data_IF_432704331752
#
_entry.id   IF_432704331752
#
_cell.length_a   1.000
_cell.length_b   1.000
_cell.length_c   1.000
_cell.angle_alpha   90.00
_cell.angle_beta   90.00
_cell.angle_gamma   90.00
#
_symmetry.space_group_name_H-M   'P 1'
#
loop_
_entity.id
_entity.type
_entity.pdbx_description
1 polymer ?
#
# COMPACT_ATOMS: atom_id res chain seq x y z
N UNK A 1 -6.79 19.00 16.72
CA UNK A 1 -7.84 18.33 15.81
C UNK A 1 -7.58 18.89 14.54
N UNK A 2 -8.36 19.86 13.75
CA UNK A 2 -8.03 19.94 11.86
C UNK A 2 -7.35 19.63 11.19
N UNK A 3 -6.08 19.04 11.23
CA UNK A 3 -4.72 18.29 11.27
C UNK A 3 -4.96 17.13 10.97
N UNK A 4 -5.39 16.13 12.21
CA UNK A 4 -6.08 14.58 11.58
C UNK A 4 -7.41 14.44 11.21
N UNK A 5 -8.13 15.64 11.54
CA UNK A 5 -9.41 15.49 9.97
C UNK A 5 -8.69 15.67 9.33
N UNK A 6 -8.30 16.96 8.47
CA UNK A 6 -7.41 17.20 7.47
C UNK A 6 -6.74 15.88 6.94
N UNK A 7 -5.93 14.93 7.88
CA UNK A 7 -5.14 13.26 7.37
C UNK A 7 -6.01 12.93 6.71
N UNK A 8 -7.08 12.51 7.50
CA UNK A 8 -7.99 11.28 7.04
C UNK A 8 -8.96 11.48 5.86
N UNK A 9 -9.26 12.76 5.96
CA UNK A 9 -10.39 13.23 5.14
C UNK A 9 -9.68 13.60 3.38
N UNK A 10 -8.55 13.53 3.56
CA UNK A 10 -7.71 14.12 2.18
C UNK A 10 -6.66 12.71 2.03
N UNK A 11 -6.50 12.40 3.10
CA UNK A 11 -6.00 10.48 2.39
C UNK A 11 -6.98 9.88 1.10
N UNK A 12 -8.60 9.65 1.98
CA UNK A 12 -9.51 9.51 1.23
C UNK A 12 -9.81 10.09 -0.39
N UNK A 13 -9.93 11.74 -0.38
CA UNK A 13 -9.67 11.97 -1.42
C UNK A 13 -8.40 11.71 -2.42
N UNK A 14 -7.17 11.68 -1.53
CA UNK A 14 -6.03 11.05 -2.81
C UNK A 14 -6.40 9.75 -3.26
N UNK A 15 -7.28 8.89 -2.51
CA UNK A 15 -7.62 7.94 -3.29
C UNK A 15 -8.26 7.63 -4.19
N UNK A 16 -9.43 8.60 -4.01
CA UNK A 16 -10.69 8.56 -4.82
C UNK A 16 -9.91 8.97 -6.43
N UNK A 17 -9.16 9.99 -5.81
CA UNK A 17 -8.61 10.67 -7.35
C UNK A 17 -7.47 9.74 -8.06
N UNK A 18 -7.12 9.01 -7.19
CA UNK A 18 -5.94 8.30 -7.65
C UNK A 18 -7.18 6.59 -8.51
N UNK A 19 -8.20 6.75 -7.62
CA UNK A 19 -8.47 5.27 -8.21
C UNK A 19 -9.32 5.40 -9.76
N UNK A 20 -10.29 6.60 -9.57
CA UNK A 20 -10.89 6.89 -10.58
C UNK A 20 -10.01 6.32 -11.95
N UNK A 21 -9.04 6.63 -11.90
CA UNK A 21 -8.12 6.62 -12.79
C UNK A 21 -7.79 5.23 -13.28
N UNK A 22 -7.59 4.37 -12.41
CA UNK A 22 -7.14 2.69 -12.63
C UNK A 22 -8.66 2.21 -12.97
N UNK A 23 -9.63 2.73 -12.67
CA UNK A 23 -10.82 1.75 -12.92
C UNK A 23 -11.23 1.81 -14.33
N UNK A 24 -10.79 3.32 -14.85
CA UNK A 24 -11.36 3.35 -16.26
C UNK A 24 -10.38 2.75 -17.53
N UNK A 25 -9.26 2.57 -17.19
CA UNK A 25 -8.47 2.29 -18.62
C UNK A 25 -7.08 1.56 -17.81
N UNK A 26 -6.64 0.07 -18.14
CA UNK A 26 -5.59 -0.61 -18.05
C UNK A 26 -4.20 0.16 -18.61
N UNK A 27 -4.77 1.74 -18.90
CA UNK A 27 -3.54 2.56 -19.69
C UNK A 27 -3.23 3.12 -19.02
N UNK A 28 -2.36 3.72 -17.80
CA UNK A 28 -2.13 4.46 -16.45
C UNK A 28 -0.46 5.36 -17.13
N UNK A 29 -0.78 5.93 -18.95
CA UNK A 29 0.12 7.33 -18.86
C UNK A 29 -0.44 8.35 -18.47
N UNK A 30 0.65 8.31 -17.80
CA UNK A 30 0.58 9.86 -17.19
C UNK A 30 0.06 11.20 -17.46
N UNK A 31 0.39 11.21 -18.87
CA UNK A 31 0.03 11.88 -19.68
C UNK A 31 -1.47 12.71 -20.03
N UNK A 32 -1.83 11.19 -20.28
CA UNK A 32 -3.43 11.21 -20.50
C UNK A 32 -4.71 11.47 -19.48
N UNK A 33 -3.80 11.19 -18.12
CA UNK A 33 -4.20 11.75 -17.01
C UNK A 33 -4.15 13.45 -16.63
N UNK A 34 -3.39 13.13 -17.08
CA UNK A 34 -2.45 15.29 -17.21
C UNK A 34 -3.61 15.84 -18.14
N UNK A 35 -4.16 15.53 -18.89
CA UNK A 35 -5.08 15.81 -20.21
C UNK A 35 -6.26 15.90 -20.39
N UNK A 36 -6.60 15.04 -19.88
CA UNK A 36 -7.89 14.57 -18.70
C UNK A 36 -8.21 15.89 -17.90
N UNK A 37 -7.01 15.92 -16.69
CA UNK A 37 -7.38 16.84 -15.82
C UNK A 37 -7.75 18.18 -16.59
N UNK A 38 -6.67 18.68 -17.37
CA UNK A 38 -7.13 19.93 -17.84
C UNK A 38 -7.84 20.49 -18.73
N UNK A 39 -8.81 19.23 -19.60
CA UNK A 39 -9.86 19.17 -20.26
C UNK A 39 -11.09 19.41 -19.08
N UNK A 40 -11.09 19.12 -17.81
CA UNK A 40 -11.88 19.33 -16.80
C UNK A 40 -11.78 20.94 -16.19
N UNK A 41 -10.37 21.93 -16.57
CA UNK A 41 -10.05 22.48 -16.00
C UNK A 41 -9.59 23.27 -14.84
N UNK A 42 -8.78 21.47 -14.33
CA UNK A 42 -7.93 21.31 -13.40
C UNK A 42 -8.44 20.95 -11.86
N UNK A 43 -7.93 20.94 -11.15
CA UNK A 43 -7.92 19.83 -9.85
C UNK A 43 -9.45 21.06 -9.33
N UNK A 44 -8.76 22.64 -8.92
CA UNK A 44 -10.36 23.35 -8.52
C UNK A 44 -11.24 23.26 -9.14
N UNK A 45 -11.29 22.74 -10.09
CA UNK A 45 -12.72 22.21 -11.06
C UNK A 45 -13.61 20.86 -10.91
N UNK A 46 -12.67 20.20 -10.16
CA UNK A 46 -13.14 19.01 -9.52
C UNK A 46 -14.03 18.88 -8.72
N UNK A 47 -15.58 18.26 -9.21
CA UNK A 47 -16.39 18.03 -8.27
C UNK A 47 -16.47 16.55 -8.10
N UNK A 48 -16.13 15.86 -6.52
CA UNK A 48 -16.17 14.43 -6.01
C UNK A 48 -17.99 14.24 -5.83
N UNK A 49 -18.02 13.35 -6.39
CA UNK A 49 -19.38 12.53 -6.35
C UNK A 49 -18.90 10.95 -5.76
N UNK A 50 -19.86 10.07 -4.88
CA UNK A 50 -19.54 8.45 -4.94
C UNK A 50 -19.35 7.82 -6.01
N UNK A 51 -20.70 8.04 -7.01
CA UNK A 51 -20.54 7.45 -8.36
C UNK A 51 -19.68 7.68 -8.78
N UNK A 52 -19.05 9.02 -9.55
CA UNK A 52 -17.82 9.11 -9.99
C UNK A 52 -16.59 8.93 -9.70
N UNK A 53 -16.13 8.96 -8.03
CA UNK A 53 -15.05 9.05 -7.64
C UNK A 53 -15.15 8.36 -6.42
N UNK A 54 -15.25 7.05 -6.15
CA UNK A 54 -15.82 6.16 -5.16
C UNK A 54 -14.21 6.30 -4.35
N UNK A 55 -14.43 5.76 -3.27
CA UNK A 55 -13.14 5.35 -2.69
C UNK A 55 -12.54 4.09 -2.87
N UNK A 56 -11.14 3.79 -2.84
CA UNK A 56 -10.93 2.40 -3.48
C UNK A 56 -10.97 1.09 -2.00
N UNK A 57 -10.39 0.08 -2.31
CA UNK A 57 -9.73 -0.50 -1.00
C UNK A 57 -8.89 -0.60 0.08
N UNK A 58 -8.22 0.63 -0.49
CA UNK A 58 -7.19 1.49 0.48
C UNK A 58 -7.85 1.87 1.77
N UNK A 59 -8.94 3.56 1.01
CA UNK A 59 -9.08 4.06 2.31
C UNK A 59 -10.47 2.90 2.84
N UNK A 60 -10.94 1.79 2.81
CA UNK A 60 -11.51 0.86 3.57
C UNK A 60 -10.83 0.20 4.42
N UNK A 61 -9.42 -0.20 4.09
CA UNK A 61 -8.77 -0.64 5.06
C UNK A 61 -8.50 0.32 6.16
N UNK A 62 -7.95 1.70 5.96
CA UNK A 62 -7.83 2.43 6.35
C UNK A 62 -8.24 2.62 7.37
N UNK A 63 -10.02 3.05 6.75
CA UNK A 63 -10.99 3.06 8.26
C UNK A 63 -10.86 2.20 8.88
N UNK A 64 -10.96 0.54 8.58
CA UNK A 64 -10.90 -0.57 9.17
C UNK A 64 -9.58 -0.37 10.25
N UNK A 65 -8.74 -0.15 9.97
CA UNK A 65 -7.46 0.42 11.11
C UNK A 65 -7.71 1.73 11.92
N UNK A 66 -8.16 2.66 11.33
CA UNK A 66 -8.55 3.73 12.12
C UNK A 66 -9.82 3.38 13.20
N UNK A 67 -10.70 2.50 12.92
CA UNK A 67 -11.87 1.70 14.12
C UNK A 67 -11.52 1.02 14.14
N UNK A 68 -10.28 0.01 14.49
CA UNK A 68 -9.57 -0.78 15.60
C UNK A 68 -8.85 0.24 16.16
N UNK A 69 -8.19 1.21 16.24
CA UNK A 69 -7.21 1.81 16.90
C UNK A 69 -7.84 3.06 18.01
N UNK A 70 -9.33 2.92 17.71
CA UNK A 70 -9.90 3.99 18.88
C UNK A 70 -10.79 3.20 19.42
N UNK A 71 -10.70 1.72 19.41
CA UNK A 71 -10.97 1.05 20.48
C UNK A 71 -10.64 1.34 21.98
N UNK A 72 -11.85 0.74 22.78
CA UNK A 72 -10.99 0.75 24.63
C UNK A 72 -10.06 -0.83 24.52
N UNK A 73 -9.17 -0.74 24.34
CA UNK A 73 -8.08 -2.07 24.60
C UNK A 73 -7.04 -1.92 25.99
N UNK A 74 -6.82 -3.00 26.95
CA UNK A 74 -6.33 -2.91 27.47
C UNK A 74 -4.89 -3.12 27.38
N UNK A 75 -4.85 -4.29 26.23
CA UNK A 75 -2.87 -4.02 25.65
C UNK A 75 -3.34 -4.35 24.60
N UNK A 76 -2.10 -4.49 23.84
CA UNK A 76 -2.02 -4.71 21.89
C UNK A 76 -2.39 -5.99 21.61
N UNK A 77 -2.89 -6.93 22.27
CA UNK A 77 -2.87 -7.90 22.05
C UNK A 77 -4.68 -8.08 21.60
N UNK A 78 -5.25 -6.67 22.69
CA UNK A 78 -6.48 -6.66 22.51
C UNK A 78 -7.13 -6.09 21.01
N UNK A 79 -5.78 -5.15 21.19
CA UNK A 79 -6.26 -3.96 19.75
C UNK A 79 -6.13 -5.22 18.16
N UNK A 80 -4.82 -6.10 18.53
CA UNK A 80 -4.46 -6.88 17.47
C UNK A 80 -5.82 -8.10 17.01
N UNK A 81 -6.43 -8.10 18.22
CA UNK A 81 -7.62 -9.19 18.06
C UNK A 81 -8.76 -8.48 17.25
N UNK A 82 -9.11 -6.90 17.63
CA UNK A 82 -9.46 -6.04 16.74
C UNK A 82 -9.81 -5.93 15.62
N UNK A 83 -8.25 -5.89 15.11
CA UNK A 83 -7.40 -5.54 13.63
C UNK A 83 -7.69 -6.82 13.17
N UNK A 84 -7.89 -7.75 13.73
CA UNK A 84 -8.46 -9.31 12.79
C UNK A 84 -9.71 -9.60 12.35
N UNK A 85 -10.34 -8.85 13.40
CA UNK A 85 -12.23 -9.30 12.94
C UNK A 85 -12.08 -7.95 12.11
N UNK A 86 -12.06 -6.49 12.17
CA UNK A 86 -12.31 -5.27 11.11
C UNK A 86 -11.43 -5.65 9.79
N UNK A 87 -10.87 -6.66 10.05
CA UNK A 87 -10.00 -6.48 8.76
C UNK A 87 -11.17 -8.23 7.37
N UNK A 88 -11.22 -8.91 8.71
CA UNK A 88 -11.93 -10.03 7.82
C UNK A 88 -13.16 -9.48 7.57
N UNK A 89 -14.25 -8.99 8.07
CA UNK A 89 -15.49 -8.36 7.93
C UNK A 89 -14.90 -7.28 6.71
N UNK A 90 -13.45 -6.40 6.09
CA UNK A 90 -13.49 -5.65 5.36
C UNK A 90 -13.78 -6.47 4.37
N UNK A 91 -13.57 -7.36 4.10
CA UNK A 91 -12.95 -8.72 3.02
C UNK A 91 -14.20 -8.39 1.47
N UNK A 92 -15.29 -8.52 2.61
CA UNK A 92 -16.62 -8.07 1.64
C UNK A 92 -16.77 -7.00 0.79
N UNK A 93 -16.27 -6.06 1.50
CA UNK A 93 -16.21 -4.97 1.28
C UNK A 93 -15.54 -4.42 -0.12
N UNK A 94 -14.38 -5.46 -0.14
CA UNK A 94 -13.51 -4.64 -1.36
C UNK A 94 -14.27 -5.42 -2.13
N UNK A 95 -15.35 -6.43 -2.64
CA UNK A 95 -15.22 -7.35 -3.76
C UNK A 95 -15.97 -5.80 -4.75
N UNK A 96 -15.44 -6.29 -5.45
CA UNK A 96 -15.57 -5.35 -7.13
C UNK A 96 -14.35 -3.98 -6.91
N UNK A 97 -14.02 -3.85 -6.23
CA UNK A 97 -12.76 -2.57 -5.94
C UNK A 97 -11.31 -3.10 -6.33
N UNK A 98 -10.99 -4.25 -6.58
CA UNK A 98 -9.68 -4.54 -7.48
C UNK A 98 -8.55 -4.75 -6.47
N UNK A 99 -8.87 -5.11 -5.03
CA UNK A 99 -7.82 -4.77 -4.19
C UNK A 99 -6.77 -5.83 -4.64
N UNK A 100 -5.21 -4.93 -3.76
CA UNK A 100 -4.18 -5.88 -3.62
C UNK A 100 -4.52 -7.58 -3.28
N UNK A 101 -3.78 -8.46 -3.90
CA UNK A 101 -4.48 -9.89 -3.42
C UNK A 101 -3.46 -10.69 -2.45
N UNK A 102 -2.49 -9.57 -1.87
CA UNK A 102 -1.90 -10.41 -0.35
C UNK A 102 -2.88 -9.43 0.44
N UNK A 103 -3.53 -8.59 0.42
CA UNK A 103 -4.28 -7.93 1.25
C UNK A 103 -5.09 -8.83 1.75
N UNK A 104 -6.11 -9.73 0.56
CA UNK A 104 -6.75 -10.68 0.66
C UNK A 104 -6.77 -12.28 0.86
N UNK A 105 -5.76 -12.60 0.37
CA UNK A 105 -5.25 -13.93 0.82
C UNK A 105 -4.96 -13.34 2.31
N UNK A 106 -4.19 -12.46 2.61
CA UNK A 106 -3.64 -12.05 4.05
C UNK A 106 -5.08 -12.29 5.17
N UNK A 107 -6.03 -11.76 5.09
CA UNK A 107 -7.07 -11.71 5.57
C UNK A 107 -8.00 -12.38 5.69
N UNK A 108 -7.97 -13.54 4.98
CA UNK A 108 -8.26 -14.99 4.96
C UNK A 108 -7.91 -15.98 5.71
N UNK A 109 -6.67 -15.77 5.99
CA UNK A 109 -5.27 -16.54 6.46
C UNK A 109 -5.75 -15.96 8.47
N UNK A 110 -6.02 -14.73 8.27
CA UNK A 110 -6.60 -14.66 10.01
C UNK A 110 -7.67 -15.66 10.77
N UNK A 111 -7.26 -15.43 12.01
CA UNK A 111 -8.14 -16.30 12.83
C UNK A 111 -9.15 -15.46 13.44
N UNK A 112 -10.04 -14.73 12.96
CA UNK A 112 -10.72 -14.09 14.63
C UNK A 112 -11.69 -14.47 15.74
N UNK A 113 -11.58 -16.00 15.51
CA UNK A 113 -12.43 -17.28 16.79
C UNK A 113 -10.92 -17.59 17.12
N UNK A 114 -9.56 -17.33 17.11
CA UNK A 114 -8.98 -17.41 18.24
C UNK A 114 -8.27 -16.48 19.00
N UNK A 115 -8.25 -16.88 19.99
CA UNK A 115 -7.87 -15.77 21.19
C UNK A 115 -6.19 -15.53 20.94
N UNK A 116 -5.36 -16.42 20.84
CA UNK A 116 -3.99 -16.55 20.90
C UNK A 116 -3.64 -16.46 19.20
N UNK A 117 -3.18 -15.45 18.81
CA UNK A 117 -2.11 -15.45 17.76
C UNK A 117 -2.81 -15.10 16.54
N UNK A 118 -4.06 -15.11 16.68
CA UNK A 118 -4.87 -14.25 15.67
C UNK A 118 -4.61 -13.69 14.44
N UNK A 119 -3.67 -13.01 14.87
CA UNK A 119 -3.16 -11.76 13.63
C UNK A 119 -2.07 -12.54 12.99
N UNK A 120 -1.29 -13.31 13.74
CA UNK A 120 -0.56 -14.29 12.77
C UNK A 120 -1.02 -14.95 11.87
N UNK A 121 -0.02 -14.33 10.40
CA UNK A 121 0.41 -14.85 9.01
C UNK A 121 1.45 -15.45 9.03
N UNK A 122 1.95 -17.15 8.23
CA UNK A 122 3.07 -17.20 7.88
C UNK A 122 3.60 -16.07 7.15
N UNK A 123 5.22 -16.58 6.97
CA UNK A 123 5.61 -15.69 6.27
C UNK A 123 5.76 -15.94 3.99
N UNK A 124 5.10 -14.55 3.81
CA UNK A 124 4.75 -14.74 1.90
C UNK A 124 5.33 -14.02 1.19
N UNK A 125 6.13 -14.79 0.12
CA UNK A 125 7.13 -14.09 -0.78
C UNK A 125 6.22 -13.04 -1.30
N UNK A 126 4.88 -13.49 -1.67
CA UNK A 126 4.09 -12.64 -2.42
C UNK A 126 4.17 -11.53 -2.02
N UNK A 127 3.99 -11.44 -0.26
CA UNK A 127 3.73 -10.52 0.64
C UNK A 127 4.16 -8.90 0.01
N UNK A 128 4.82 -8.15 -0.48
CA UNK A 128 5.45 -7.36 -0.94
C UNK A 128 5.04 -6.00 -1.70
N UNK A 129 3.30 -6.09 -1.50
CA UNK A 129 2.53 -5.53 -2.13
C UNK A 129 2.33 -4.36 -0.95
N UNK A 130 1.84 -2.97 -1.55
CA UNK A 130 1.66 -1.56 -0.93
C UNK A 130 0.59 -1.54 0.22
N UNK A 131 -0.50 -3.10 0.46
CA UNK A 131 -1.72 -2.48 1.01
C UNK A 131 -1.26 -2.48 2.17
N UNK A 132 -0.24 -2.92 2.57
CA UNK A 132 0.07 -2.90 4.41
C UNK A 132 0.58 -0.88 4.82
N UNK A 133 1.07 -0.65 3.66
CA UNK A 133 1.34 1.06 3.93
C UNK A 133 0.08 1.79 3.85
N UNK A 134 -0.58 1.20 2.97
CA UNK A 134 -2.19 2.18 2.36
C UNK A 134 -3.01 1.72 3.99
N UNK A 135 -3.11 1.32 4.65
CA UNK A 135 -4.15 1.20 5.78
C UNK A 135 -3.14 2.03 7.36
N UNK A 136 -1.93 2.36 7.29
CA UNK A 136 -1.13 2.93 8.41
C UNK A 136 -1.25 4.04 8.65
N UNK A 137 -1.47 4.92 8.42
CA UNK A 137 -1.64 6.29 8.18
C UNK A 137 -2.43 6.70 9.48
N UNK A 138 -3.35 5.29 10.29
CA UNK A 138 -3.84 6.43 11.42
C UNK A 138 -3.11 5.81 12.76
N UNK A 139 -2.07 4.59 12.72
CA UNK A 139 -1.08 4.16 13.59
C UNK A 139 0.06 5.33 14.23
N UNK A 140 0.25 6.10 12.65
CA UNK A 140 0.64 7.35 13.16
C UNK A 140 0.12 8.90 13.17
N UNK A 141 -0.54 8.90 13.54
CA UNK A 141 -1.62 9.44 14.35
C UNK A 141 -1.83 8.87 15.38
N UNK A 142 -2.00 7.71 16.15
CA UNK A 142 -2.24 7.40 17.37
C UNK A 142 -1.41 7.54 18.58
N UNK A 143 -0.28 7.08 18.11
CA UNK A 143 1.10 6.97 18.49
C UNK A 143 2.58 8.35 17.73
N UNK A 144 1.91 9.09 17.63
CA UNK A 144 2.36 10.25 16.90
C UNK A 144 3.49 10.89 17.97
N UNK A 145 3.36 10.55 19.11
CA UNK A 145 4.34 10.97 20.28
C UNK A 145 5.74 10.29 20.29
N UNK A 146 7.19 11.05 20.53
CA UNK A 146 8.06 10.35 20.40
C UNK A 146 8.67 9.43 21.39
N UNK A 147 7.59 9.67 22.50
CA UNK A 147 7.81 8.21 23.60
C UNK A 147 7.02 7.23 23.39
N UNK A 148 6.28 7.19 22.63
CA UNK A 148 5.37 6.27 21.91
C UNK A 148 6.33 5.64 20.50
N UNK A 149 7.33 5.60 20.32
CA UNK A 149 7.90 5.18 19.01
C UNK A 149 8.17 3.75 18.97
N UNK A 150 8.38 3.15 20.61
CA UNK A 150 8.56 1.79 20.77
C UNK A 150 7.09 0.86 19.76
N UNK A 151 6.38 1.69 20.91
CA UNK A 151 5.06 1.10 20.44
C UNK A 151 4.61 1.20 19.09
N UNK A 152 4.71 2.32 18.51
CA UNK A 152 4.50 2.63 16.63
C UNK A 152 5.08 1.56 15.88
N UNK A 153 6.04 1.46 16.21
CA UNK A 153 7.37 0.23 15.41
C UNK A 153 6.78 -1.00 15.45
N UNK A 154 5.87 -1.36 16.70
CA UNK A 154 5.87 -2.78 16.81
C UNK A 154 4.11 -2.46 16.27
N UNK A 155 2.96 -1.83 16.58
CA UNK A 155 2.03 -2.00 16.04
C UNK A 155 1.73 -1.92 14.72
N UNK A 156 2.71 -1.04 14.01
CA UNK A 156 2.93 -1.31 12.58
C UNK A 156 3.53 -1.93 11.71
N UNK A 157 4.54 -2.56 12.33
CA UNK A 157 4.40 -4.14 11.85
C UNK A 157 3.82 -5.46 11.76
N UNK A 158 3.14 -5.60 12.81
CA UNK A 158 2.15 -6.58 13.00
C UNK A 158 0.75 -6.10 12.44
N UNK A 159 0.46 -5.01 12.35
CA UNK A 159 -0.38 -4.30 11.08
C UNK A 159 0.04 -4.88 9.82
N UNK A 160 0.88 -4.17 9.65
CA UNK A 160 1.42 -5.02 7.80
C UNK A 160 1.36 -6.60 8.02
N UNK A 161 2.17 -7.29 8.92
CA UNK A 161 2.39 -8.63 9.09
C UNK A 161 0.92 -9.55 8.67
N UNK A 162 -0.18 -8.63 9.35
CA UNK A 162 -1.23 -9.65 9.17
C UNK A 162 -2.11 -10.21 7.76
N UNK A 163 -1.39 -9.10 6.78
CA UNK A 163 -1.86 -9.16 5.41
C UNK A 163 -0.49 -9.60 4.78
N UNK A 164 0.25 -9.04 4.99
CA UNK A 164 1.67 -8.59 4.19
C UNK A 164 3.46 -9.18 5.14
N UNK A 165 3.33 -9.93 5.64
CA UNK A 165 4.14 -10.80 6.09
C UNK A 165 5.62 -10.82 5.50
N UNK A 166 6.06 -10.17 4.91
CA UNK A 166 7.59 -9.95 4.27
C UNK A 166 7.97 -8.22 4.60
N UNK A 167 9.05 -8.20 4.50
CA UNK A 167 9.80 -6.46 4.91
C UNK A 167 9.29 -6.06 3.78
N UNK A 168 9.59 -6.10 2.92
CA UNK A 168 9.23 -4.81 1.95
C UNK A 168 7.47 -4.54 2.05
N UNK A 169 6.57 -5.17 2.61
CA UNK A 169 5.66 -4.44 2.83
C UNK A 169 5.53 -4.28 3.86
N UNK A 170 5.35 -5.07 5.18
CA UNK A 170 5.24 -4.69 6.45
C UNK A 170 5.72 -3.59 7.05
N UNK A 171 7.29 -3.16 6.07
CA UNK A 171 8.08 -2.31 6.75
C UNK A 171 7.57 -0.63 5.93
N UNK A 172 6.56 -1.22 4.72
CA UNK A 172 6.03 0.25 4.02
C UNK A 172 5.14 0.33 5.37
N UNK A 173 4.07 -0.31 5.93
CA UNK A 173 3.16 -0.02 6.94
C UNK A 173 3.71 0.93 8.04
N UNK A 174 5.38 0.86 8.44
CA UNK A 174 5.96 1.10 9.56
C UNK A 174 6.57 2.99 8.74
N UNK A 175 6.84 2.78 7.93
CA UNK A 175 7.13 3.84 7.23
C UNK A 175 6.26 5.12 6.60
N UNK A 176 4.91 4.73 6.50
CA UNK A 176 3.79 5.01 6.03
C UNK A 176 3.50 5.98 7.51
N UNK A 177 3.13 4.78 8.89
CA UNK A 177 2.76 5.41 10.38
C UNK A 177 4.28 6.50 11.28
N UNK A 178 5.39 6.33 11.06
CA UNK A 178 6.16 7.23 10.81
C UNK A 178 6.26 8.38 10.65
N UNK A 179 6.19 8.26 9.35
CA UNK A 179 6.01 9.68 8.19
C UNK A 179 4.69 10.52 8.54
N UNK A 180 3.96 9.90 8.90
CA UNK A 180 2.57 10.45 9.38
C UNK A 180 2.84 10.91 11.33
N UNK A 181 3.73 10.27 11.83
CA UNK A 181 3.84 10.68 13.36
C UNK A 181 4.91 12.31 12.76
N UNK A 182 6.18 11.72 12.51
CA UNK A 182 6.61 12.93 11.90
C UNK A 182 5.86 14.13 11.15
N UNK A 183 5.10 14.12 10.55
CA UNK A 183 4.32 15.02 10.14
C UNK A 183 3.35 15.73 11.03
N UNK A 184 2.80 14.90 11.97
CA UNK A 184 1.96 15.09 13.27
C UNK A 184 3.09 16.71 14.32
N UNK A 185 4.63 15.72 14.61
CA UNK A 185 5.68 16.71 15.23
C UNK A 185 6.24 17.85 14.71
N UNK A 186 5.47 18.03 13.17
CA UNK A 186 6.19 19.25 12.61
C UNK A 186 7.61 19.15 12.26
N UNK A 187 8.31 18.24 11.94
CA UNK A 187 9.61 17.43 11.29
C UNK A 187 10.02 17.97 10.16
N UNK A 188 10.98 18.95 9.60
CA UNK A 188 10.90 18.80 8.09
C UNK A 188 11.09 17.49 7.58
N UNK A 189 10.47 17.53 5.88
CA UNK A 189 10.24 16.35 4.67
C UNK A 189 11.65 16.08 4.89
N UNK A 190 12.27 17.17 4.44
CA UNK A 190 13.88 16.42 4.12
C UNK A 190 14.29 15.80 4.90
N UNK A 191 14.36 15.76 6.40
CA UNK A 191 14.50 14.81 7.35
C UNK A 191 13.71 13.17 7.51
N UNK A 192 12.95 13.24 7.01
CA UNK A 192 12.11 12.32 7.23
C UNK A 192 12.81 10.36 6.80
N UNK A 193 13.00 10.38 5.34
CA UNK A 193 13.80 9.05 5.21
C UNK A 193 15.25 9.23 6.11
N UNK A 194 15.94 9.65 6.52
CA UNK A 194 17.59 10.06 6.83
C UNK A 194 16.48 9.69 8.57
N UNK A 195 15.86 9.84 9.32
CA UNK A 195 15.18 9.72 10.54
C UNK A 195 14.48 8.43 10.79
N UNK A 196 13.79 7.83 9.36
CA UNK A 196 13.40 6.44 9.65
C UNK A 196 14.65 5.14 9.27
N UNK A 197 15.78 5.49 8.83
CA UNK A 197 16.93 4.75 8.78
C UNK A 197 17.42 4.47 9.99
N UNK A 198 17.25 5.55 11.10
CA UNK A 198 17.89 5.32 11.99
C UNK A 198 16.70 4.41 13.37
N UNK A 199 15.43 4.28 12.35
CA UNK A 199 14.46 3.49 13.63
C UNK A 199 14.56 2.16 12.71
N UNK A 200 15.01 1.97 11.51
CA UNK A 200 14.66 1.01 11.05
C UNK A 200 15.62 -0.55 12.00
N UNK A 201 16.91 0.14 12.26
CA UNK A 201 17.27 -1.56 13.33
C UNK A 201 16.29 -1.76 14.49
N UNK A 202 15.78 -0.97 15.07
CA UNK A 202 14.78 -0.93 15.51
C UNK A 202 13.46 -1.94 15.83
N UNK A 203 13.34 -1.72 14.48
CA UNK A 203 12.20 -2.67 13.90
C UNK A 203 13.02 -4.29 13.50
N UNK A 204 14.08 -4.00 12.91
CA UNK A 204 14.76 -5.35 12.93
C UNK A 204 14.90 -6.23 14.10
N UNK A 205 15.22 -5.62 15.30
CA UNK A 205 15.48 -6.30 16.72
C UNK A 205 14.04 -5.97 17.05
N UNK A 206 13.18 -5.59 16.90
CA UNK A 206 11.71 -6.35 17.08
C UNK A 206 11.41 -7.50 16.46
N UNK A 207 11.33 -7.83 15.40
CA UNK A 207 11.59 -8.95 14.06
C UNK A 207 12.15 -10.32 14.67
N UNK A 208 13.22 -9.80 15.51
CA UNK A 208 14.30 -10.80 15.93
C UNK A 208 13.66 -11.43 17.07
N UNK A 209 13.34 -10.57 17.87
CA UNK A 209 12.51 -10.88 19.00
C UNK A 209 11.43 -11.79 18.56
N UNK A 210 9.78 -11.13 17.81
CA UNK A 210 9.43 -11.92 17.76
C UNK A 210 9.11 -13.79 16.97
N UNK A 211 10.14 -13.57 16.25
CA UNK A 211 10.94 -15.01 15.73
C UNK A 211 11.22 -16.06 16.51
N UNK A 212 11.71 -15.26 17.57
CA UNK A 212 12.34 -16.31 18.81
C UNK A 212 10.89 -16.70 19.51
N UNK A 213 10.63 -16.15 20.18
CA UNK A 213 9.42 -15.95 20.87
C UNK A 213 8.51 -17.26 20.27
N UNK A 214 8.07 -17.10 18.98
CA UNK A 214 7.57 -17.86 17.96
C UNK A 214 7.67 -19.39 17.56
N UNK A 215 9.75 -19.51 18.17
CA UNK A 215 9.63 -20.52 17.43
C UNK A 215 9.64 -21.79 18.65
N UNK A 216 9.65 -20.91 20.09
CA UNK A 216 9.33 -21.42 21.74
C UNK A 216 8.07 -21.86 21.82
N UNK A 217 7.32 -21.37 21.07
CA UNK A 217 5.94 -22.10 21.56
C UNK A 217 5.53 -23.14 21.53
N UNK A 218 5.57 -24.32 21.92
CA UNK A 218 4.96 -25.72 21.62
C UNK A 218 4.23 -25.70 20.17
N UNK A 219 4.15 -26.81 19.39
CA UNK A 219 3.33 -26.59 17.87
C UNK A 219 1.78 -27.69 18.65
N UNK A 220 1.87 -27.66 19.99
CA UNK A 220 0.65 -28.48 20.42
C UNK A 220 -1.06 -28.02 20.33
N UNK A 221 -0.80 -26.58 19.92
CA UNK A 221 -2.02 -25.68 20.08
C UNK A 221 -2.60 -24.87 18.73
N UNK A 222 -1.83 -25.21 17.79
CA UNK A 222 -2.59 -25.29 16.35
C UNK A 222 -3.33 -26.06 15.44
N UNK A 223 -3.72 -27.11 16.38
CA UNK A 223 -5.17 -28.14 15.94
C UNK A 223 -6.45 -27.67 15.88
N UNK A 224 -7.16 -26.90 14.62
CA UNK A 224 -8.00 -26.77 15.10
C UNK A 224 -9.20 -28.50 14.75
N UNK A 225 -10.10 -28.53 15.02
CA UNK A 225 -11.10 -29.76 15.21
C UNK A 225 -10.46 -31.12 14.19
N UNK A 226 -10.70 -32.32 14.58
CA UNK A 226 -9.75 -33.71 13.76
C UNK A 226 -10.89 -33.58 13.05
N UNK A 227 -10.07 -33.49 11.77
CA UNK A 227 -10.82 -33.88 10.36
C UNK A 227 -10.33 -33.79 8.73
N UNK A 228 -9.35 -33.38 9.02
CA UNK A 228 -8.75 -32.94 7.34
C UNK A 228 -7.29 -33.71 7.42
N UNK A 229 -6.93 -34.68 6.30
CA UNK A 229 -5.87 -35.25 6.21
C UNK A 229 -4.69 -34.44 5.81
N UNK A 230 -3.64 -35.05 6.53
CA UNK A 230 -2.14 -34.55 6.08
C UNK A 230 -1.52 -33.97 4.55
N UNK A 231 -1.25 -32.75 4.36
CA UNK A 231 -0.62 -32.69 3.16
C UNK A 231 1.10 -32.80 3.50
N UNK A 232 1.95 -33.99 2.86
CA UNK A 232 3.03 -34.19 3.39
C UNK A 232 3.87 -32.97 3.21
N UNK A 233 5.08 -33.36 4.08
CA UNK A 233 6.06 -32.07 4.49
C UNK A 233 7.00 -31.92 3.14
N UNK A 234 7.27 -30.50 3.19
CA UNK A 234 8.43 -30.07 2.30
C UNK A 234 9.49 -30.05 3.50
N UNK A 235 10.37 -31.06 2.66
CA UNK A 235 11.85 -30.18 3.61
C UNK A 235 12.38 -29.30 3.96
N UNK A 236 12.97 -29.37 5.09
CA UNK A 236 13.73 -28.42 5.27
C UNK A 236 14.26 -26.44 4.28
N UNK A 237 13.77 -25.96 4.46
CA UNK A 237 14.17 -24.45 4.18
C UNK A 237 13.90 -23.23 4.56
N UNK A 238 14.20 -23.23 6.01
CA UNK A 238 14.03 -22.40 7.13
C UNK A 238 15.02 -21.26 6.74
N UNK A 239 15.56 -20.54 5.44
CA UNK A 239 16.56 -19.86 5.13
C UNK A 239 16.36 -18.54 6.08
N UNK A 240 17.83 -18.93 7.04
CA UNK A 240 18.06 -17.32 7.69
C UNK A 240 17.97 -16.24 7.53
N UNK A 241 17.28 -15.52 7.42
CA UNK A 241 16.32 -14.14 7.57
C UNK A 241 17.78 -12.92 6.88
N UNK A 242 19.14 -13.60 7.07
CA UNK A 242 20.51 -12.66 6.67
C UNK A 242 20.67 -12.40 5.37
N UNK A 243 19.54 -12.94 4.58
CA UNK A 243 19.82 -12.68 3.04
C UNK A 243 18.80 -11.36 2.83
N UNK A 244 17.66 -11.53 3.76
CA UNK A 244 17.12 -10.40 3.60
C UNK A 244 17.53 -8.62 3.60
N UNK A 245 18.17 -8.59 4.94
CA UNK A 245 18.74 -7.40 5.34
C UNK A 245 20.34 -7.22 4.36
N UNK A 246 21.19 -7.94 4.31
CA UNK A 246 22.12 -7.64 3.30
C UNK A 246 21.26 -6.65 1.69
N UNK A 247 20.28 -6.89 1.34
CA UNK A 247 19.46 -6.52 0.28
C UNK A 247 19.65 -4.53 0.97
N UNK A 248 19.22 -4.83 2.12
CA UNK A 248 19.06 -3.00 2.51
C UNK A 248 20.15 -2.42 3.08
N UNK A 249 21.60 -3.28 3.71
CA UNK A 249 22.81 -3.02 3.55
C UNK A 249 23.63 -2.39 2.79
N UNK A 250 23.26 -3.09 1.70
CA UNK A 250 23.62 -2.54 0.11
C UNK A 250 22.59 -1.24 -0.20
N UNK A 251 21.60 -1.09 -0.19
CA UNK A 251 21.31 0.20 -0.60
C UNK A 251 21.67 1.38 0.86
N UNK A 252 22.50 1.26 1.85
CA UNK A 252 22.70 1.63 2.96
C UNK A 252 24.71 2.29 2.58
N UNK A 253 24.91 1.45 1.77
CA UNK A 253 26.32 2.30 1.00
C UNK A 253 26.54 3.80 0.83
N UNK A 254 27.15 4.57 1.12
CA UNK A 254 27.29 6.02 0.08
C UNK A 254 27.17 5.56 -1.10
N UNK A 255 26.51 6.03 -2.29
CA UNK A 255 27.18 6.65 -3.41
C UNK A 255 27.75 7.36 -3.55
N UNK A 256 29.06 6.82 -3.70
CA UNK A 256 30.40 7.76 -4.00
C UNK A 256 30.28 8.95 -5.09
N UNK A 257 29.58 10.27 -5.26
CA UNK A 257 29.41 10.93 -6.33
C UNK A 257 30.83 11.46 -6.32
N UNK A 258 31.52 11.37 -7.12
CA UNK A 258 32.72 12.27 -7.56
C UNK A 258 32.84 13.50 -7.33
N UNK A 259 33.50 14.17 -6.17
CA UNK A 259 33.65 15.46 -6.53
C UNK A 259 34.47 16.23 -7.73
N UNK A 260 34.09 16.60 -8.36
CA UNK A 260 34.45 17.62 -9.48
C UNK A 260 35.87 18.25 -9.04
N UNK A 261 37.08 17.83 -9.71
CA UNK A 261 38.63 18.03 -9.38
C UNK A 261 39.29 17.55 -8.93
N UNK A 262 39.82 16.20 -9.16
CA UNK A 262 41.13 15.71 -8.92
C UNK A 262 41.86 15.08 -10.08
N UNK A 263 42.35 15.79 -10.66
CA UNK A 263 43.99 15.21 -11.49
C UNK A 263 44.65 14.86 -11.41
N UNK A 264 44.85 13.64 -11.38
CA UNK A 264 46.21 12.83 -10.60
C UNK A 264 46.12 11.96 -11.67
N UNK A 265 47.44 11.53 -12.61
CA UNK A 265 48.30 10.71 -13.78
C UNK A 265 48.40 9.03 -13.63
N UNK A 266 47.80 8.07 -14.64
CA UNK A 266 48.21 6.94 -15.00
C UNK A 266 47.68 5.79 -14.06
N UNK A 267 47.47 5.03 -14.66
CA UNK A 267 47.74 4.18 -15.87
C UNK A 267 47.22 3.33 -16.23
N UNK A 268 47.61 2.94 -17.56
CA UNK A 268 47.04 2.30 -18.79
C UNK A 268 46.32 0.48 -18.04
N UNK A 269 45.64 -0.06 -18.09
CA UNK A 269 44.94 -1.14 -18.69
C UNK A 269 43.58 -1.51 -19.90
N UNK A 270 43.86 -2.01 -21.09
CA UNK A 270 43.37 -2.34 -22.04
C UNK A 270 41.83 -2.99 -21.39
N UNK A 271 40.73 -2.87 -21.91
CA UNK A 271 39.67 -3.91 -21.96
C UNK A 271 39.88 -4.52 -23.49
N UNK A 272 39.53 -5.63 -23.40
CA UNK A 272 38.75 -6.56 -24.76
C UNK A 272 37.92 -6.07 -25.73
N UNK A 273 37.96 -5.27 -27.03
CA UNK A 273 36.83 -5.10 -27.93
C UNK A 273 36.17 -6.77 -28.19
N UNK A 274 34.58 -6.99 -28.14
CA UNK A 274 34.46 -8.02 -28.87
C UNK A 274 34.18 -7.08 -29.86
N UNK A 275 33.81 -8.34 -30.84
CA UNK A 275 33.63 -8.06 -32.84
C UNK A 275 32.56 -8.02 -33.07
N UNK A 276 31.81 -7.26 -34.41
CA UNK A 276 30.44 -6.42 -34.17
C UNK A 276 29.75 -7.36 -34.52
N UNK A 277 28.60 -6.51 -34.75
CA UNK A 277 27.39 -7.29 -35.77
C UNK A 277 27.28 -6.69 -37.47
N UNK A 278 27.14 -7.39 -38.31
CA UNK A 278 26.96 -6.74 -39.55
C UNK A 278 25.02 -6.78 -39.64
N UNK A 279 25.31 -5.84 -40.69
CA UNK A 279 23.42 -5.19 -40.70
C UNK A 279 23.13 -6.05 -42.53
N UNK A 280 21.87 -6.58 -41.80
CA UNK A 280 21.11 -7.39 -43.13
C UNK A 280 20.60 -6.04 -44.16
N UNK A 281 20.80 -6.03 -45.03
CA UNK A 281 19.94 -5.71 -46.54
C UNK A 281 18.94 -6.82 -46.42
N UNK A 282 17.80 -7.20 -47.14
CA UNK A 282 16.82 -6.08 -47.62
C UNK A 282 15.82 -6.67 -48.62
N UNK A 283 14.42 -6.38 -48.70
CA UNK A 283 13.41 -6.22 -49.54
C UNK A 283 12.26 -6.00 -49.06
N UNK A 284 12.25 -4.61 -49.50
CA UNK A 284 10.97 -4.71 -50.74
C UNK A 284 9.54 -4.35 -50.76
N UNK A 285 9.15 -3.64 -50.78
CA UNK A 285 7.63 -3.65 -51.04
C UNK A 285 6.34 -3.45 -50.34
N UNK A 286 5.53 -2.44 -50.13
CA UNK A 286 4.35 -1.80 -50.95
C UNK A 286 3.42 -1.13 -50.15
N UNK A 287 2.95 0.02 -51.34
CA UNK A 287 2.53 1.16 -51.16
C UNK A 287 1.05 1.23 -50.59
N UNK A 288 0.47 2.13 -49.69
CA UNK A 288 -1.11 2.03 -49.47
C UNK A 288 -1.58 2.83 -51.02
N UNK A 289 -3.00 2.03 -50.66
CA UNK A 289 -3.95 2.37 -51.74
C UNK A 289 -5.29 2.52 -50.63
N UNK A 290 -6.28 3.26 -51.23
CA UNK A 290 -7.26 3.91 -50.23
C UNK A 290 -9.29 3.44 -50.34
N UNK A 291 -9.48 3.22 -49.63
CA UNK A 291 -10.96 3.09 -49.12
C UNK A 291 -11.72 2.21 -49.36
N UNK A 292 -12.72 1.94 -48.24
CA UNK A 292 -14.35 1.55 -48.52
C UNK A 292 -14.88 1.68 -46.98
N UNK A 293 -16.03 2.16 -47.71
CA UNK A 293 -17.28 2.05 -46.20
C UNK A 293 -18.01 0.87 -46.07
N UNK A 294 -18.18 1.28 -44.93
CA UNK A 294 -19.87 0.39 -44.53
C UNK A 294 -19.73 -0.60 -42.97
N UNK A 295 -20.39 -0.61 -42.00
CA UNK A 295 -22.21 0.01 -41.84
C UNK A 295 -22.12 -0.47 -40.45
N UNK A 296 -23.14 0.37 -40.04
CA UNK A 296 -23.56 0.51 -38.44
C UNK A 296 -24.04 -0.49 -38.39
N UNK A 297 -24.36 -1.25 -37.67
CA UNK A 297 -25.78 -1.71 -36.95
C UNK A 297 -25.83 -2.21 -35.24
N UNK A 298 -27.37 -0.98 -35.21
CA UNK A 298 -27.44 -1.10 -34.37
C UNK A 298 -28.75 -2.18 -33.74
N UNK A 299 -28.30 -3.16 -32.73
CA UNK A 299 -29.20 -3.70 -31.71
C UNK A 299 -29.57 -3.21 -30.74
N UNK A 300 -30.63 -2.72 -30.12
CA UNK A 300 -31.93 -4.03 -29.82
C UNK A 300 -31.94 -3.65 -28.26
N UNK A 301 -32.74 -2.93 -28.01
CA UNK A 301 -33.42 -2.80 -26.94
C UNK A 301 -34.20 -3.84 -26.27
N UNK A 302 -34.37 -4.58 -25.17
CA UNK A 302 -35.58 -4.89 -24.11
C UNK A 302 -35.25 -5.33 -23.10
N UNK A 303 -36.65 -5.31 -22.05
CA UNK A 303 -36.43 -4.70 -20.42
C UNK A 303 -35.73 -5.60 -19.49
N UNK A 304 -35.57 -4.75 -18.60
CA UNK A 304 -35.46 -5.29 -17.03
C UNK A 304 -37.10 -5.74 -16.16
N UNK A 305 -37.27 -6.64 -15.45
CA UNK A 305 -38.68 -6.64 -15.23
C UNK A 305 -38.51 -5.43 -13.30
N UNK A 306 -39.79 -4.94 -13.10
CA UNK A 306 -39.71 -3.72 -11.84
C UNK A 306 -40.38 -4.49 -11.08
N UNK A 307 -39.58 -4.65 -9.96
CA UNK A 307 -40.45 -4.58 -8.28
C UNK A 307 -40.01 -3.84 -7.30
N UNK A 308 -41.56 -3.58 -7.10
CA UNK A 308 -41.71 -2.32 -6.02
C UNK A 308 -41.43 -2.45 -4.62
N UNK A 309 -40.86 -1.02 -4.20
CA UNK A 309 -41.86 -0.75 -2.73
C UNK A 309 -40.38 -0.76 -1.63
N UNK A 310 -40.02 0.17 -0.81
CA UNK A 310 -39.32 0.45 0.17
C UNK A 310 -38.64 1.52 0.83
N UNK A 311 -39.15 2.81 1.34
CA UNK A 311 -39.00 3.91 1.66
C UNK A 311 -37.86 3.61 2.99
N UNK A 312 -36.97 4.86 2.47
CA UNK A 312 -35.72 5.28 3.45
C UNK A 312 -34.96 6.40 3.12
N UNK A 313 -34.60 7.09 3.94
CA UNK A 313 -35.28 9.00 4.43
C UNK A 313 -34.00 9.66 3.38
N UNK A 314 -34.57 10.67 3.19
CA UNK A 314 -33.84 11.66 2.38
C UNK A 314 -32.57 12.16 3.21
N UNK A 315 -30.86 12.22 3.05
CA UNK A 315 -30.14 12.78 3.71
C UNK A 315 -29.94 13.92 2.82
N UNK A 316 -29.72 15.42 3.45
CA UNK A 316 -29.81 16.46 2.25
C UNK A 316 -27.96 16.33 2.17
N UNK A 317 -27.54 17.06 0.97
CA UNK A 317 -26.20 16.93 0.79
C UNK A 317 -25.74 18.29 1.47
N UNK A 318 -24.76 18.59 2.34
CA UNK A 318 -24.07 19.53 3.03
C UNK A 318 -23.02 20.12 1.64
N UNK A 319 -23.25 21.14 1.14
CA UNK A 319 -22.02 21.81 0.08
C UNK A 319 -21.48 22.24 1.19
N UNK A 320 -19.91 22.00 1.13
CA UNK A 320 -18.84 22.92 1.70
C UNK A 320 -17.77 23.62 0.58
N UNK A 321 -18.42 24.97 0.45
CA UNK A 321 -17.06 25.64 -0.61
C UNK A 321 -15.93 25.72 0.29
N UNK A 322 -14.70 25.67 -0.09
CA UNK A 322 -13.40 25.52 0.51
C UNK A 322 -13.18 26.86 -0.51
N UNK A 323 -12.83 28.31 0.26
CA UNK A 323 -12.37 29.33 0.08
C UNK A 323 -10.87 29.22 0.68
N UNK A 324 -9.77 29.39 -0.50
CA UNK A 324 -8.68 29.18 -0.61
C UNK A 324 -8.07 30.74 0.11
N UNK A 325 -7.36 30.50 1.62
CA UNK A 325 -6.34 31.65 1.62
C UNK A 325 -5.69 31.21 1.14
N UNK A 326 -4.50 32.49 0.30
CA UNK A 326 -3.83 32.72 -0.58
C UNK A 326 -2.83 33.49 0.94
N UNK A 327 -1.71 33.40 0.79
CA UNK A 327 -0.84 34.00 1.64
C UNK A 327 0.65 33.44 0.60
N UNK A 328 1.13 34.20 -0.05
CA UNK A 328 2.57 34.17 -0.94
C UNK A 328 4.13 34.30 0.06
N UNK A 329 4.39 33.49 0.24
CA UNK A 329 5.70 33.59 0.66
C UNK A 329 6.41 33.26 -0.61
N UNK A 330 7.49 34.11 -0.96
CA UNK A 330 8.48 34.11 -1.61
C UNK A 330 10.14 33.62 -0.70
N UNK A 331 10.69 32.79 -1.18
CA UNK A 331 11.94 32.47 -1.22
C UNK A 331 12.77 31.82 -2.06
#
# INVERSE_FOLDING_TARGET
MDKFKAALVLAGVGDALGYRNFSRENNALGAKIQQELKEIGGLENLVLSPDKWPVSDNTLMHMATAEAVITDYWCLEDLYRELVRRYVDAVDKLSGRRPDPATIEGCRELKPDNHLLAWHTPFNEKGSGFGASTKAMCLGMRYWKPERLETLIEVSIECGRMTHNHPTGFLGSLCTALFVAYAIQGKPLVQWGREMMKVVPMAEEYCKKTIRHMADLPALELRGPRGAARPRRPHDRLRRPDGLWRGLDRALQPLHVPRRGERGDRVHRRLPVRPGVRPEQGAQGLVPGPGTKGEARVLGREPLPTVHGGKVKQFLPFSLSIKTISNPVNI
#
